data_IF_226844764630
#
_entry.id   IF_226844764630
#
_cell.length_a   1.000
_cell.length_b   1.000
_cell.length_c   1.000
_cell.angle_alpha   90.00
_cell.angle_beta   90.00
_cell.angle_gamma   90.00
#
_symmetry.space_group_name_H-M   'P 1'
#
loop_
_entity.id
_entity.type
_entity.pdbx_description
1 polymer ?
#
# COMPACT_ATOMS: atom_id res chain seq x y z
N UNK A 1 -12.16 12.06 2.42
CA UNK A 1 -11.04 11.52 2.51
C UNK A 1 -11.31 10.17 1.49
N UNK A 2 -10.42 11.01 0.06
CA UNK A 2 -10.43 9.62 -1.34
C UNK A 2 -9.71 8.75 -0.93
N UNK A 3 -9.75 7.59 -1.78
CA UNK A 3 -8.63 6.80 -1.44
C UNK A 3 -8.56 6.49 -3.18
N UNK A 4 -7.58 6.21 -3.64
CA UNK A 4 -6.76 5.60 -5.01
C UNK A 4 -7.47 4.14 -5.35
N UNK A 5 -7.97 3.71 -4.43
CA UNK A 5 -8.05 1.73 -4.51
C UNK A 5 -9.81 1.96 -4.47
N UNK A 6 -10.77 2.74 -4.42
CA UNK A 6 -12.19 2.82 -4.15
C UNK A 6 -12.69 2.31 -2.61
N UNK A 7 -11.64 2.43 -2.18
CA UNK A 7 -11.77 2.27 -0.38
C UNK A 7 -12.16 3.60 0.04
N UNK A 8 -13.65 3.54 1.21
CA UNK A 8 -13.82 4.59 2.07
C UNK A 8 -12.32 4.48 3.48
N UNK A 9 -11.57 5.25 3.52
CA UNK A 9 -10.23 5.50 4.26
C UNK A 9 -11.26 5.22 5.94
N UNK A 10 -12.30 6.20 6.06
CA UNK A 10 -12.94 5.82 7.31
C UNK A 10 -13.35 4.76 7.95
N UNK A 11 -13.88 4.24 6.65
CA UNK A 11 -14.75 3.02 7.22
C UNK A 11 -13.62 1.86 7.09
N UNK A 12 -12.41 2.19 6.36
CA UNK A 12 -11.58 1.07 6.65
C UNK A 12 -10.18 1.05 7.00
N UNK A 13 -10.17 1.82 8.04
CA UNK A 13 -8.63 2.62 8.64
C UNK A 13 -8.34 1.51 9.46
N UNK A 14 -8.89 0.31 9.94
CA UNK A 14 -8.49 -0.84 10.63
C UNK A 14 -8.09 -1.68 9.86
N UNK A 15 -8.26 -1.36 8.48
CA UNK A 15 -7.22 -2.44 7.62
C UNK A 15 -5.59 -1.61 7.49
N UNK A 16 -5.17 -0.43 7.47
CA UNK A 16 -4.19 0.15 8.03
C UNK A 16 -3.50 -0.01 9.10
N UNK A 17 -4.30 -0.01 10.15
CA UNK A 17 -3.88 -0.05 11.52
C UNK A 17 -3.24 -1.27 12.07
N UNK A 18 -4.17 -2.72 11.48
CA UNK A 18 -3.97 -4.12 11.41
C UNK A 18 -2.45 -3.99 10.66
N UNK A 19 -1.90 -3.60 9.66
CA UNK A 19 -0.95 -3.60 8.26
C UNK A 19 0.35 -2.98 9.30
N UNK A 20 -0.32 -1.59 10.33
CA UNK A 20 1.07 -1.02 11.15
C UNK A 20 0.91 -2.17 12.77
N UNK A 21 0.42 -2.74 12.95
CA UNK A 21 -0.11 -3.44 13.98
C UNK A 21 1.11 -4.96 13.51
N UNK A 22 0.94 -5.14 12.18
CA UNK A 22 1.61 -6.68 12.13
C UNK A 22 2.82 -6.29 11.22
N UNK A 23 3.65 -4.86 11.57
CA UNK A 23 4.77 -4.06 10.92
C UNK A 23 5.00 -4.43 9.62
N UNK A 24 4.08 -4.17 8.89
CA UNK A 24 3.71 -4.39 7.43
C UNK A 24 4.02 -3.11 6.63
N UNK A 25 3.41 -2.19 7.37
CA UNK A 25 3.79 -0.67 7.06
C UNK A 25 4.04 0.08 8.23
N UNK A 26 4.75 1.27 7.71
CA UNK A 26 5.00 2.22 9.04
C UNK A 26 4.14 3.63 8.59
N UNK A 27 3.60 3.87 9.67
CA UNK A 27 3.24 5.68 9.74
C UNK A 27 4.04 6.68 10.15
N UNK A 28 3.96 8.17 9.12
CA UNK A 28 4.97 8.65 9.36
C UNK A 28 3.96 10.06 9.20
N UNK A 29 4.29 11.13 10.07
CA UNK A 29 3.18 12.01 10.19
C UNK A 29 4.57 13.20 9.81
N UNK A 30 4.00 14.25 8.52
CA UNK A 30 4.97 15.24 8.06
C UNK A 30 4.05 16.42 8.23
N UNK A 31 3.81 17.47 9.07
CA UNK A 31 3.66 18.51 8.69
C UNK A 31 4.26 19.54 7.61
N UNK A 32 3.21 19.89 6.91
CA UNK A 32 3.48 20.58 5.56
C UNK A 32 2.28 22.56 6.36
N UNK A 33 3.02 23.41 6.74
CA UNK A 33 2.37 24.02 7.12
C UNK A 33 1.77 24.44 8.70
N UNK A 34 0.32 24.29 8.18
CA UNK A 34 -0.95 23.96 8.97
C UNK A 34 -1.40 22.65 8.55
N UNK A 35 -0.81 21.94 8.01
CA UNK A 35 -2.00 20.77 8.00
C UNK A 35 -0.57 19.72 7.70
N UNK A 36 -1.28 18.92 8.45
CA UNK A 36 -0.79 17.10 8.54
C UNK A 36 -0.80 16.57 8.03
N UNK A 37 -0.10 15.67 7.30
CA UNK A 37 0.12 14.29 6.09
C UNK A 37 0.23 13.02 6.76
N UNK A 38 -0.46 12.10 6.66
CA UNK A 38 -0.01 10.93 6.98
C UNK A 38 0.56 10.08 5.95
N UNK A 39 1.89 9.23 5.95
CA UNK A 39 2.47 8.69 5.22
C UNK A 39 2.36 6.93 5.44
N UNK A 40 1.90 6.65 4.52
CA UNK A 40 2.15 5.25 5.20
C UNK A 40 3.74 4.20 4.06
N UNK A 41 4.33 3.82 4.60
CA UNK A 41 5.58 3.32 4.19
C UNK A 41 5.56 1.55 3.96
N UNK A 42 5.90 0.90 3.11
CA UNK A 42 5.96 -0.45 3.27
C UNK A 42 7.14 -0.43 4.18
N UNK A 43 7.41 -1.16 5.13
CA UNK A 43 8.83 -2.33 5.61
C UNK A 43 9.10 -3.04 5.11
N UNK A 44 10.30 -3.61 4.91
CA UNK A 44 11.28 -4.47 4.52
C UNK A 44 10.41 -6.10 4.86
N UNK A 45 9.72 -6.60 5.88
CA UNK A 45 8.65 -7.56 6.08
C UNK A 45 7.86 -7.20 5.21
N UNK A 46 6.90 -5.76 4.97
CA UNK A 46 5.76 -5.75 4.21
C UNK A 46 6.25 -6.22 3.24
N UNK A 47 7.44 -5.81 2.18
CA UNK A 47 7.88 -6.18 0.98
C UNK A 47 8.27 -7.58 0.73
N UNK A 48 8.84 -8.28 1.68
CA UNK A 48 9.09 -9.48 1.64
C UNK A 48 7.84 -10.48 1.41
N UNK A 49 7.10 -10.18 2.08
CA UNK A 49 5.55 -10.89 2.30
C UNK A 49 5.17 -10.79 0.96
N UNK A 50 5.03 -9.55 0.37
CA UNK A 50 4.73 -9.09 -1.38
C UNK A 50 5.16 -9.59 -1.98
N UNK A 51 6.49 -10.47 -1.91
CA UNK A 51 7.32 -11.53 -2.97
C UNK A 51 7.02 -13.06 -2.96
N UNK A 52 6.91 -13.16 -1.20
CA UNK A 52 6.73 -14.68 -0.49
C UNK A 52 5.63 -15.29 -1.10
N UNK A 53 5.01 -14.36 -0.52
CA UNK A 53 3.03 -14.64 -0.40
C UNK A 53 2.17 -13.95 -1.98
N UNK A 54 2.37 -13.03 -1.94
CA UNK A 54 1.23 -12.14 -2.86
C UNK A 54 1.42 -12.65 -4.43
N UNK A 55 2.57 -12.37 -4.46
CA UNK A 55 3.11 -12.82 -5.85
C UNK A 55 3.12 -14.24 -6.45
N UNK A 56 3.56 -14.73 -5.96
CA UNK A 56 3.18 -15.99 -5.97
C UNK A 56 1.53 -16.37 -6.02
N UNK A 57 0.60 -15.80 -5.05
CA UNK A 57 -1.10 -16.24 -4.91
C UNK A 57 -1.42 -15.61 -5.92
N UNK A 58 -0.84 -14.28 -6.69
CA UNK A 58 -1.50 -13.71 -7.97
C UNK A 58 -1.09 -14.17 -9.21
N UNK A 59 0.11 -15.03 -9.24
CA UNK A 59 0.46 -15.91 -10.66
C UNK A 59 -0.90 -17.62 -10.67
N UNK A 60 -0.85 -18.06 -9.25
CA UNK A 60 -1.72 -19.08 -9.39
C UNK A 60 -3.60 -18.56 -9.42
N UNK A 61 -4.26 -17.65 -9.37
CA UNK A 61 -5.40 -16.74 -9.40
C UNK A 61 -5.28 -15.64 -10.01
N UNK A 62 -5.03 -15.05 -11.06
CA UNK A 62 -4.64 -13.82 -11.42
C UNK A 62 -5.85 -13.19 -11.58
N UNK A 63 -6.03 -12.12 -10.99
CA UNK A 63 -7.48 -11.08 -11.02
C UNK A 63 -7.63 -10.10 -11.86
N UNK A 64 -6.44 -9.92 -12.72
CA UNK A 64 -6.61 -9.24 -13.92
C UNK A 64 -6.39 -10.11 -14.88
N UNK A 65 -6.90 -10.00 -16.47
CA UNK A 65 -6.17 -10.66 -17.66
C UNK A 65 -4.93 -9.17 -17.78
N UNK A 66 -3.78 -10.25 -18.03
CA UNK A 66 -2.39 -9.77 -18.00
C UNK A 66 -2.19 -8.89 -18.04
N UNK A 67 -2.08 -8.16 -16.89
CA UNK A 67 -1.56 -6.94 -16.05
C UNK A 67 -0.24 -6.60 -16.69
N UNK A 68 0.14 -5.78 -18.06
CA UNK A 68 1.18 -5.90 -18.95
C UNK A 68 2.73 -5.36 -17.45
N UNK A 69 3.80 -5.62 -17.83
CA UNK A 69 4.76 -5.61 -17.02
C UNK A 69 5.19 -3.52 -16.85
N UNK A 70 4.27 -2.74 -17.27
CA UNK A 70 3.83 -1.30 -16.80
C UNK A 70 3.29 -1.04 -15.39
N UNK A 71 2.91 -2.05 -15.05
CA UNK A 71 2.18 -1.11 -13.47
C UNK A 71 2.94 -1.45 -12.34
N UNK A 72 4.38 -2.46 -12.43
CA UNK A 72 5.43 -2.74 -11.61
C UNK A 72 6.21 -1.68 -11.42
N UNK A 73 6.63 -0.70 -12.53
CA UNK A 73 7.54 0.42 -12.89
C UNK A 73 6.56 1.76 -12.41
N UNK A 74 4.82 2.05 -11.96
CA UNK A 74 4.48 2.83 -10.51
C UNK A 74 4.68 2.65 -9.38
N UNK A 75 5.48 1.49 -9.06
CA UNK A 75 5.74 1.83 -7.45
C UNK A 75 6.62 2.55 -7.31
N UNK A 76 7.55 3.54 -8.17
CA UNK A 76 8.27 3.65 -7.81
C UNK A 76 8.49 5.29 -8.23
N UNK A 77 7.11 5.66 -8.05
CA UNK A 77 6.59 7.03 -8.07
C UNK A 77 5.16 7.36 -7.03
N UNK A 78 5.84 7.91 -5.71
CA UNK A 78 4.76 8.69 -4.78
C UNK A 78 5.49 9.78 -4.80
N UNK A 79 4.46 11.15 -5.09
CA UNK A 79 5.29 12.58 -4.76
C UNK A 79 4.77 13.41 -6.16
N UNK A 80 3.75 13.59 -6.58
CA UNK A 80 3.03 15.24 -6.03
C UNK A 80 1.97 15.15 -6.15
#
# INVERSE_FOLDING_TARGET
>A
MFSFCGLNISKHKGILDNLELNEMIKREEVSEGKRTITIFKVTQKGMNFCHEIIEPYENLFPRGGKFSEESFKLGGLLFI
#
